data_IF_671435004448
#
_entry.id   IF_671435004448
#
_cell.length_a   1.000
_cell.length_b   1.000
_cell.length_c   1.000
_cell.angle_alpha   90.00
_cell.angle_beta   90.00
_cell.angle_gamma   90.00
#
_symmetry.space_group_name_H-M   'P 1'
#
loop_
_entity.id
_entity.type
_entity.pdbx_description
1 polymer ?
#
# COMPACT_ATOMS: atom_id res chain seq x y z
N UNK A 1 -66.76 25.35 -50.61
CA UNK A 1 -65.87 24.64 -50.06
C UNK A 1 -65.34 24.54 -48.83
N UNK A 2 -66.10 24.47 -47.96
CA UNK A 2 -65.70 24.52 -46.52
C UNK A 2 -64.80 23.64 -46.16
N UNK A 3 -63.19 23.49 -45.88
CA UNK A 3 -62.25 22.67 -45.32
C UNK A 3 -62.43 22.75 -43.54
N UNK A 4 -62.64 21.36 -43.07
CA UNK A 4 -63.16 21.28 -42.03
C UNK A 4 -61.94 22.28 -41.09
N UNK A 5 -62.14 22.68 -40.41
CA UNK A 5 -61.27 23.47 -39.60
C UNK A 5 -60.73 22.81 -38.43
N UNK A 6 -61.54 21.68 -37.97
CA UNK A 6 -61.03 20.53 -37.07
C UNK A 6 -60.52 19.67 -37.45
N UNK A 7 -60.42 19.11 -38.65
CA UNK A 7 -59.40 18.04 -38.83
C UNK A 7 -57.96 18.09 -39.06
N UNK A 8 -57.63 19.98 -39.01
CA UNK A 8 -56.23 20.53 -39.76
C UNK A 8 -55.92 20.74 -37.80
N UNK A 9 -56.86 21.01 -37.09
CA UNK A 9 -56.68 21.26 -35.14
C UNK A 9 -55.40 19.99 -35.23
N UNK A 10 -56.72 18.94 -35.12
CA UNK A 10 -56.39 17.31 -34.67
C UNK A 10 -55.64 16.91 -35.11
N UNK A 11 -54.34 17.51 -36.18
CA UNK A 11 -53.50 16.45 -36.83
C UNK A 11 -51.75 17.41 -36.19
N UNK A 12 -52.30 18.99 -36.58
CA UNK A 12 -51.35 19.83 -35.96
C UNK A 12 -51.40 19.30 -34.20
N UNK A 13 -52.66 19.02 -33.36
CA UNK A 13 -51.75 18.67 -32.16
C UNK A 13 -51.58 17.04 -31.80
N UNK A 14 -51.50 16.64 -33.24
CA UNK A 14 -51.16 14.72 -33.02
C UNK A 14 -49.42 15.38 -33.22
N UNK A 15 -49.35 15.72 -34.24
CA UNK A 15 -47.67 16.35 -34.55
C UNK A 15 -47.19 16.80 -33.36
N UNK A 16 -47.49 17.45 -32.87
CA UNK A 16 -47.12 18.31 -31.34
C UNK A 16 -46.51 17.31 -30.48
N UNK A 17 -47.75 16.42 -30.26
CA UNK A 17 -47.84 15.82 -28.81
C UNK A 17 -46.41 13.61 -29.69
N UNK A 18 -46.14 14.14 -30.91
CA UNK A 18 -45.27 13.31 -31.13
C UNK A 18 -43.92 13.53 -31.49
N UNK A 19 -43.82 15.07 -31.73
CA UNK A 19 -42.31 15.69 -31.33
C UNK A 19 -42.04 15.80 -30.15
N UNK A 20 -42.32 15.81 -29.54
CA UNK A 20 -42.76 16.20 -27.80
C UNK A 20 -42.14 14.52 -27.26
N UNK A 21 -42.87 13.23 -27.38
CA UNK A 21 -42.59 12.16 -27.46
C UNK A 21 -40.95 11.89 -27.67
N UNK A 22 -40.60 12.10 -28.98
CA UNK A 22 -39.18 12.07 -29.70
C UNK A 22 -38.34 12.59 -28.92
N UNK A 23 -38.61 13.81 -28.29
CA UNK A 23 -37.61 14.78 -27.59
C UNK A 23 -37.66 14.36 -26.33
N UNK A 24 -38.47 13.49 -25.79
CA UNK A 24 -38.49 13.08 -24.28
C UNK A 24 -37.49 12.08 -24.70
N UNK A 25 -37.86 10.99 -25.43
CA UNK A 25 -36.76 9.53 -25.11
C UNK A 25 -35.05 10.08 -25.49
N UNK A 26 -35.02 11.51 -26.27
CA UNK A 26 -33.78 11.61 -26.39
C UNK A 26 -33.05 12.54 -24.99
N UNK A 27 -33.79 12.94 -24.53
CA UNK A 27 -33.80 13.13 -23.00
C UNK A 27 -33.06 12.42 -22.33
N UNK A 28 -34.04 11.37 -22.06
CA UNK A 28 -33.67 10.35 -21.34
C UNK A 28 -32.89 9.21 -21.51
N UNK A 29 -32.14 8.87 -23.56
CA UNK A 29 -31.90 8.52 -23.37
C UNK A 29 -30.20 9.00 -23.07
N UNK A 30 -30.53 10.49 -23.20
CA UNK A 30 -28.87 11.57 -22.82
C UNK A 30 -28.58 11.25 -21.01
N UNK A 31 -29.42 11.36 -20.40
CA UNK A 31 -29.52 11.04 -18.85
C UNK A 31 -29.32 9.67 -18.44
N UNK A 32 -29.66 8.53 -19.67
CA UNK A 32 -28.89 7.59 -19.62
C UNK A 32 -27.75 7.25 -19.52
N UNK A 33 -27.13 8.07 -20.44
CA UNK A 33 -26.27 8.01 -21.03
C UNK A 33 -24.93 8.82 -19.78
N UNK A 34 -25.24 9.73 -19.54
CA UNK A 34 -24.56 10.40 -18.42
C UNK A 34 -24.02 9.24 -16.61
N UNK A 35 -25.33 8.67 -16.89
CA UNK A 35 -24.81 7.47 -15.28
C UNK A 35 -23.98 6.43 -15.71
N UNK A 36 -23.73 6.21 -17.14
CA UNK A 36 -23.02 4.93 -17.49
C UNK A 36 -20.95 5.73 -17.30
N UNK A 37 -20.63 7.13 -16.79
CA UNK A 37 -19.10 7.64 -16.94
C UNK A 37 -19.16 7.99 -15.84
N UNK A 38 -19.94 6.59 -14.67
CA UNK A 38 -19.66 6.96 -13.10
C UNK A 38 -18.26 5.81 -13.18
N UNK A 39 -17.13 6.13 -13.51
CA UNK A 39 -16.12 4.79 -13.68
C UNK A 39 -15.92 4.85 -11.97
N UNK A 40 -16.72 4.03 -11.54
CA UNK A 40 -16.05 3.54 -9.78
C UNK A 40 -14.70 3.44 -10.44
N UNK A 41 -13.38 4.56 -10.20
CA UNK A 41 -12.20 4.19 -9.59
C UNK A 41 -12.37 3.18 -8.36
N UNK A 42 -12.27 1.74 -8.83
CA UNK A 42 -11.56 0.93 -8.18
C UNK A 42 -10.10 1.32 -7.48
N UNK A 43 -9.99 2.19 -5.86
CA UNK A 43 -9.02 2.41 -5.73
C UNK A 43 -8.25 0.70 -5.52
N UNK A 44 -7.27 0.18 -6.60
CA UNK A 44 -6.04 -0.70 -6.30
C UNK A 44 -6.11 0.07 -5.20
N UNK A 45 -5.71 -0.89 -4.11
CA UNK A 45 -4.51 -0.71 -3.08
C UNK A 45 -3.34 -0.91 -3.50
N UNK A 46 -3.44 0.14 -4.37
CA UNK A 46 -1.84 0.67 -4.91
C UNK A 46 -1.45 1.18 -4.00
N UNK A 47 -0.60 1.45 -2.80
CA UNK A 47 -0.35 1.80 -1.92
C UNK A 47 0.88 3.35 -2.75
N UNK A 48 0.65 4.05 -3.29
CA UNK A 48 1.77 4.59 -4.55
C UNK A 48 2.66 5.59 -3.62
N UNK A 49 3.86 5.18 -3.98
CA UNK A 49 5.13 5.99 -3.89
C UNK A 49 4.81 7.23 -3.53
N UNK A 50 5.11 7.91 -2.07
CA UNK A 50 4.91 9.24 -2.21
C UNK A 50 5.83 10.07 -1.42
N UNK A 51 6.79 9.56 -0.79
CA UNK A 51 7.59 10.33 0.06
C UNK A 51 8.69 10.28 -0.25
N UNK A 52 9.41 10.41 -1.67
CA UNK A 52 10.76 10.58 -2.20
C UNK A 52 11.66 11.25 -0.83
N UNK A 53 11.10 12.50 0.39
CA UNK A 53 12.26 12.87 0.89
C UNK A 53 12.79 11.93 2.21
N UNK A 54 11.21 11.17 2.56
CA UNK A 54 11.88 10.25 3.53
C UNK A 54 12.74 8.82 2.59
N UNK A 55 12.30 8.68 1.76
CA UNK A 55 13.45 7.26 0.83
C UNK A 55 15.00 8.20 0.67
N UNK A 56 14.67 9.20 0.77
CA UNK A 56 16.35 9.82 0.61
C UNK A 56 17.05 9.63 1.69
N UNK A 57 16.86 10.20 2.72
CA UNK A 57 17.08 9.89 4.54
C UNK A 57 17.44 8.58 5.01
N UNK A 58 16.59 7.99 4.21
CA UNK A 58 16.68 6.48 4.45
C UNK A 58 18.08 5.98 3.50
N UNK A 59 17.88 6.47 2.65
CA UNK A 59 19.39 5.82 1.96
C UNK A 59 20.50 5.10 2.28
N UNK A 60 20.68 4.14 2.13
CA UNK A 60 22.64 3.96 2.74
C UNK A 60 22.31 2.64 3.35
N UNK A 61 23.51 2.58 4.50
CA UNK A 61 23.75 1.36 5.07
C UNK A 61 23.56 1.30 6.63
N UNK A 62 22.83 0.56 6.93
CA UNK A 62 22.11 0.49 8.52
C UNK A 62 22.59 -0.75 8.95
N UNK A 63 22.22 -0.83 10.24
CA UNK A 63 22.40 -2.23 11.62
C UNK A 63 21.35 -1.72 12.33
N UNK A 64 20.51 -2.89 12.70
CA UNK A 64 19.43 -2.83 13.77
C UNK A 64 20.38 -3.22 15.09
N UNK A 65 20.28 -1.78 16.17
CA UNK A 65 21.22 -2.00 17.23
C UNK A 65 20.47 -2.41 18.60
N UNK A 66 18.79 -2.11 18.22
CA UNK A 66 17.91 -2.40 19.30
C UNK A 66 16.72 -3.50 19.08
N UNK A 67 16.43 -4.54 19.72
CA UNK A 67 14.89 -4.30 19.26
C UNK A 67 14.39 -4.16 20.21
N UNK A 68 13.09 -4.25 20.76
CA UNK A 68 12.73 -3.80 22.13
C UNK A 68 11.13 -4.25 21.59
N UNK A 69 10.91 -5.64 22.22
CA UNK A 69 9.51 -5.96 22.92
C UNK A 69 8.75 -5.59 23.94
N UNK A 70 7.74 -5.16 24.18
CA UNK A 70 7.29 -4.71 25.39
C UNK A 70 6.42 -6.04 26.14
N UNK A 71 7.04 -6.57 26.62
CA UNK A 71 6.02 -7.94 27.78
C UNK A 71 7.37 -8.78 28.46
N UNK A 72 7.85 -9.79 27.70
CA UNK A 72 9.02 -10.32 28.49
C UNK A 72 9.76 -11.04 27.58
N UNK A 73 11.12 -11.01 28.22
CA UNK A 73 12.70 -10.99 27.54
C UNK A 73 12.81 -12.09 27.45
N UNK A 74 11.64 -13.71 28.21
CA UNK A 74 11.09 -14.51 27.56
C UNK A 74 10.58 -15.09 26.38
N UNK A 75 9.59 -14.32 25.82
CA UNK A 75 8.88 -14.58 24.70
C UNK A 75 9.68 -14.51 23.54
N UNK A 76 9.65 -15.87 23.03
CA UNK A 76 10.79 -15.86 21.64
C UNK A 76 9.24 -15.53 20.42
N UNK A 77 9.59 -14.15 19.77
CA UNK A 77 8.62 -13.83 18.63
C UNK A 77 9.29 -13.72 17.09
N UNK A 78 8.39 -14.53 16.49
CA UNK A 78 8.78 -14.70 15.30
C UNK A 78 8.95 -13.65 14.19
N UNK A 79 9.95 -12.87 13.76
CA UNK A 79 9.98 -11.78 12.43
C UNK A 79 9.46 -11.79 11.28
N UNK A 80 9.12 -11.58 10.56
CA UNK A 80 9.24 -11.41 9.28
C UNK A 80 8.92 -12.73 8.50
N UNK A 81 8.79 -13.42 9.45
CA UNK A 81 8.42 -15.40 9.25
C UNK A 81 9.72 -16.11 9.15
N UNK A 82 11.20 -15.15 9.58
CA UNK A 82 12.01 -15.93 9.34
C UNK A 82 12.83 -16.31 10.92
N UNK A 83 13.05 -15.59 11.58
CA UNK A 83 13.65 -16.27 12.85
C UNK A 83 13.02 -14.97 14.28
N UNK A 84 13.41 -15.70 15.18
CA UNK A 84 13.52 -15.01 16.33
C UNK A 84 13.92 -12.88 16.50
N UNK A 85 12.75 -12.50 16.93
CA UNK A 85 12.92 -10.87 16.91
C UNK A 85 14.46 -10.81 17.15
N UNK A 86 14.76 -11.45 18.49
CA UNK A 86 16.37 -10.80 18.64
C UNK A 86 17.52 -11.36 18.09
N UNK A 87 16.92 -11.96 17.10
CA UNK A 87 18.37 -12.48 15.97
C UNK A 87 18.24 -11.23 15.04
N UNK A 88 17.87 -10.32 14.78
CA UNK A 88 18.00 -9.35 14.15
C UNK A 88 18.57 -7.81 14.61
N UNK A 89 18.91 -8.19 15.95
CA UNK A 89 20.13 -7.00 16.67
C UNK A 89 21.68 -7.44 15.53
N UNK A 90 22.13 -6.25 15.42
CA UNK A 90 23.00 -6.93 14.43
C UNK A 90 23.25 -7.28 13.14
N UNK A 91 21.86 -6.98 12.36
CA UNK A 91 21.66 -7.27 11.32
C UNK A 91 22.31 -6.18 10.21
N UNK A 92 22.64 -6.38 8.81
CA UNK A 92 22.77 -5.01 7.97
C UNK A 92 21.86 -5.44 6.51
N UNK A 93 21.80 -4.06 7.04
CA UNK A 93 20.66 -3.54 5.97
C UNK A 93 21.08 -2.75 5.21
N UNK A 94 20.68 -2.63 3.63
CA UNK A 94 21.37 -1.71 2.51
C UNK A 94 19.94 -1.18 1.58
N UNK A 95 19.96 0.12 1.52
CA UNK A 95 18.73 0.90 0.98
C UNK A 95 18.97 1.59 0.23
N UNK A 96 18.29 1.36 -1.14
CA UNK A 96 18.38 2.06 -2.64
C UNK A 96 17.60 2.58 -2.57
N UNK A 97 17.42 4.12 -2.90
CA UNK A 97 15.81 4.80 -3.23
C UNK A 97 15.75 4.99 -4.72
N UNK A 98 16.55 4.83 -5.21
CA UNK A 98 16.00 5.28 -6.28
C UNK A 98 15.49 4.30 -7.16
N UNK A 99 15.09 2.93 -7.33
CA UNK A 99 14.73 1.50 -7.53
C UNK A 99 14.21 0.74 -6.83
N UNK A 100 13.98 1.42 -5.51
CA UNK A 100 13.49 0.31 -4.29
C UNK A 100 13.99 -0.99 -4.41
N UNK A 101 15.06 -1.28 -4.46
CA UNK A 101 15.64 -2.60 -3.73
C UNK A 101 16.58 -2.42 -2.75
N UNK A 102 17.08 -3.01 -2.24
CA UNK A 102 17.93 -3.20 -0.95
C UNK A 102 18.61 -4.89 -0.78
N UNK A 103 19.26 -4.86 0.16
CA UNK A 103 19.97 -6.30 0.84
C UNK A 103 19.68 -6.59 2.81
N UNK A 104 19.36 -7.20 2.47
CA UNK A 104 19.50 -7.43 4.15
C UNK A 104 20.08 -8.70 4.80
N UNK A 105 20.85 -9.16 5.71
CA UNK A 105 21.26 -9.95 6.45
C UNK A 105 21.42 -10.05 8.05
N UNK A 106 20.94 -11.33 7.99
CA UNK A 106 21.09 -11.31 9.74
C UNK A 106 22.91 -12.38 9.87
N UNK A 107 23.76 -11.93 10.64
CA UNK A 107 24.75 -12.11 11.14
C UNK A 107 24.96 -12.01 12.25
N UNK A 108 24.07 -11.99 13.45
CA UNK A 108 24.05 -12.96 15.11
C UNK A 108 24.66 -13.46 15.24
N UNK A 109 25.88 -13.58 16.12
CA UNK A 109 26.69 -15.03 17.00
C UNK A 109 26.23 -15.71 17.56
N UNK A 110 25.07 -15.54 18.22
CA UNK A 110 24.16 -16.15 19.05
C UNK A 110 24.08 -17.87 18.13
N UNK A 111 23.88 -18.55 19.08
CA UNK A 111 23.93 -20.13 18.32
C UNK A 111 22.63 -20.55 18.17
N UNK A 112 21.61 -19.99 18.24
CA UNK A 112 19.78 -19.64 18.16
C UNK A 112 19.48 -19.20 16.76
N UNK A 113 20.40 -18.19 16.25
CA UNK A 113 19.90 -17.37 15.44
C UNK A 113 20.86 -18.41 14.27
N UNK A 114 19.77 -18.11 12.85
CA UNK A 114 20.83 -18.53 11.87
C UNK A 114 21.05 -17.53 10.34
N UNK A 115 22.09 -17.25 10.21
CA UNK A 115 22.71 -17.20 9.09
C UNK A 115 21.71 -16.65 7.71
N UNK A 116 21.49 -15.51 7.65
CA UNK A 116 20.30 -15.37 6.63
C UNK A 116 20.86 -13.74 5.63
N UNK A 117 20.59 -14.02 4.58
CA UNK A 117 20.74 -13.14 3.57
C UNK A 117 19.61 -13.14 2.54
N UNK A 118 19.60 -12.10 2.36
CA UNK A 118 18.28 -11.59 0.99
C UNK A 118 18.19 -10.16 0.28
N UNK A 119 18.11 -10.31 -1.06
CA UNK A 119 17.16 -9.15 -1.43
C UNK A 119 16.18 -8.52 -0.71
N UNK A 120 15.85 -7.14 -0.98
CA UNK A 120 14.82 -6.88 -0.34
C UNK A 120 14.15 -5.85 -1.36
N UNK A 121 13.04 -5.77 -1.69
CA UNK A 121 12.59 -4.58 -2.39
C UNK A 121 11.48 -3.31 -0.94
N UNK A 122 11.27 -2.04 -0.96
CA UNK A 122 11.19 -1.34 -0.04
C UNK A 122 10.26 0.01 -0.38
N UNK A 123 9.89 0.73 -0.09
CA UNK A 123 9.60 1.83 -0.14
C UNK A 123 8.79 2.68 1.03
N UNK A 124 8.46 3.89 0.96
CA UNK A 124 7.52 4.71 2.30
C UNK A 124 6.04 4.83 1.33
N UNK A 125 5.23 4.34 1.84
CA UNK A 125 3.79 5.01 0.93
C UNK A 125 3.15 5.87 1.78
N UNK A 126 2.06 6.52 1.12
CA UNK A 126 1.37 7.83 1.43
C UNK A 126 1.23 8.18 2.85
N UNK A 127 0.92 7.10 3.45
CA UNK A 127 0.68 7.19 5.20
C UNK A 127 1.89 7.51 6.04
N UNK A 128 2.73 7.19 5.04
CA UNK A 128 4.31 6.99 6.13
C UNK A 128 4.99 5.84 6.36
N UNK A 129 4.19 4.88 5.87
CA UNK A 129 4.54 3.83 6.34
C UNK A 129 5.91 2.71 5.85
N UNK A 130 6.56 2.30 6.27
CA UNK A 130 7.67 1.38 5.44
C UNK A 130 6.58 -0.10 4.55
N UNK A 131 6.95 0.02 3.63
CA UNK A 131 6.59 -1.35 2.93
C UNK A 131 7.76 -2.55 2.65
N UNK A 132 8.42 -2.96 3.10
CA UNK A 132 8.72 -4.43 3.21
C UNK A 132 8.60 -5.72 2.30
N UNK A 133 9.83 -5.75 1.27
CA UNK A 133 9.28 -7.60 0.84
C UNK A 133 10.58 -8.26 1.09
N UNK A 134 10.87 -9.28 1.41
CA UNK A 134 11.67 -10.15 1.32
C UNK A 134 11.72 -11.25 0.36
N UNK A 135 12.85 -11.08 -0.49
CA UNK A 135 12.44 -11.60 -1.71
C UNK A 135 13.15 -13.34 -1.81
N UNK A 136 14.11 -13.30 -0.81
CA UNK A 136 15.17 -14.47 -0.89
C UNK A 136 15.70 -15.09 -2.39
N UNK A 137 15.19 -15.88 -2.98
CA UNK A 137 15.97 -16.60 -4.46
C UNK A 137 14.46 -16.17 -5.17
N UNK A 138 13.00 -15.76 -4.83
CA UNK A 138 11.95 -15.57 -5.59
C UNK A 138 12.35 -13.88 -6.75
N UNK A 139 11.25 -13.87 -7.58
CA UNK A 139 11.58 -13.13 -8.37
C UNK A 139 10.63 -11.74 -6.84
N UNK A 140 10.51 -10.54 -7.50
CA UNK A 140 9.94 -9.58 -6.51
C UNK A 140 8.57 -9.49 -6.87
N UNK A 141 8.05 -10.01 -7.95
CA UNK A 141 6.82 -9.68 -8.45
C UNK A 141 6.08 -11.57 -7.77
N UNK A 142 6.59 -12.05 -7.25
CA UNK A 142 6.52 -13.85 -7.34
C UNK A 142 5.97 -13.49 -5.56
N UNK A 143 6.52 -12.68 -4.95
CA UNK A 143 7.03 -12.65 -3.89
C UNK A 143 5.23 -11.68 -3.17
N UNK A 144 4.29 -12.52 -2.75
CA UNK A 144 3.01 -12.23 -1.85
C UNK A 144 2.88 -11.65 -1.22
N UNK A 145 3.61 -12.06 -0.05
CA UNK A 145 3.76 -11.55 1.47
C UNK A 145 4.98 -10.28 1.54
N UNK A 146 4.09 -9.38 2.04
CA UNK A 146 4.55 -7.76 2.96
C UNK A 146 3.90 -7.61 3.62
N UNK A 147 5.30 -6.77 4.09
CA UNK A 147 5.07 -6.29 5.72
C UNK A 147 5.20 -4.46 5.18
N UNK A 148 4.09 -4.18 6.43
CA UNK A 148 3.97 -2.70 6.56
C UNK A 148 4.07 -2.11 7.79
N UNK A 149 5.42 -1.44 7.97
CA UNK A 149 5.83 -1.03 9.38
C UNK A 149 5.50 0.49 9.70
N UNK A 150 5.36 0.32 10.92
CA UNK A 150 5.27 1.78 10.84
C UNK A 150 6.55 2.57 11.33
N UNK A 151 6.91 3.58 10.68
CA UNK A 151 8.26 4.73 10.47
C UNK A 151 7.99 5.44 11.39
N UNK A 152 8.85 5.66 11.95
CA UNK A 152 9.37 6.55 13.28
C UNK A 152 11.04 7.13 13.55
N UNK A 153 10.92 8.36 14.46
CA UNK A 153 11.86 8.95 14.80
C UNK A 153 12.89 9.06 13.69
N UNK A 154 13.21 9.41 12.46
CA UNK A 154 13.57 9.07 11.52
C UNK A 154 14.66 10.73 11.65
N UNK A 155 15.85 10.20 11.41
CA UNK A 155 16.52 11.62 11.49
C UNK A 155 18.17 10.68 10.50
N UNK A 156 18.96 11.71 9.96
CA UNK A 156 19.63 11.32 9.13
C UNK A 156 20.59 10.05 9.44
N UNK A 157 21.08 9.69 10.85
CA UNK A 157 21.95 8.48 11.27
C UNK A 157 21.15 7.89 12.29
N UNK A 158 19.73 8.00 12.38
CA UNK A 158 18.81 7.06 13.11
C UNK A 158 17.55 6.69 12.49
N UNK A 159 16.72 5.47 12.95
CA UNK A 159 15.06 5.46 12.51
C UNK A 159 14.78 4.09 13.42
N UNK A 160 13.21 4.23 13.44
CA UNK A 160 12.58 3.11 14.23
C UNK A 160 11.78 2.36 13.52
N UNK A 161 11.57 1.25 13.13
CA UNK A 161 10.63 0.28 12.51
C UNK A 161 9.79 -0.52 13.47
N UNK A 162 8.51 0.10 13.47
CA UNK A 162 7.75 -0.77 14.53
C UNK A 162 6.86 -1.61 13.60
N UNK A 163 6.94 -2.58 14.06
CA UNK A 163 5.80 -4.32 13.62
C UNK A 163 4.91 -4.64 14.20
N UNK A 164 3.69 -4.70 14.23
CA UNK A 164 2.33 -5.31 14.94
C UNK A 164 2.18 -6.64 14.71
N UNK A 165 2.19 -7.18 15.54
CA UNK A 165 2.20 -8.82 16.26
C UNK A 165 1.30 -9.06 16.81
N UNK A 166 0.23 -10.28 16.47
CA UNK A 166 -0.05 -10.74 17.61
C UNK A 166 0.35 -11.86 18.20
N UNK A 167 0.53 -11.63 19.54
CA UNK A 167 0.79 -12.76 20.74
C UNK A 167 -0.19 -12.98 22.24
N UNK A 168 -0.85 -14.36 21.66
CA UNK A 168 -1.67 -14.80 22.58
C UNK A 168 -2.83 -14.08 22.60
N UNK A 169 -3.48 -13.30 21.77
CA UNK A 169 -4.71 -12.44 20.80
C UNK A 169 -4.76 -11.03 21.24
N UNK A 170 -3.09 -11.04 21.59
CA UNK A 170 -2.99 -9.03 21.88
C UNK A 170 -2.50 -8.36 20.75
N UNK A 171 -2.46 -7.60 20.05
CA UNK A 171 -2.13 -6.72 19.47
C UNK A 171 -0.77 -6.20 19.94
N UNK A 172 0.68 -6.25 19.94
CA UNK A 172 2.26 -6.04 20.28
C UNK A 172 2.85 -5.46 19.39
N UNK A 173 3.46 -4.74 19.99
CA UNK A 173 4.52 -3.63 18.90
C UNK A 173 5.77 -4.33 19.29
N UNK A 174 6.40 -4.53 18.31
CA UNK A 174 7.83 -4.63 18.20
C UNK A 174 9.09 -3.05 17.42
N UNK A 175 9.57 -2.91 18.18
CA UNK A 175 10.61 -1.91 17.61
C UNK A 175 11.89 -2.34 16.92
N UNK A 176 12.03 -1.83 16.21
CA UNK A 176 13.65 -2.27 15.63
C UNK A 176 13.85 -0.74 15.20
N UNK A 177 15.17 -0.91 16.25
CA UNK A 177 16.42 0.62 16.15
C UNK A 177 17.14 0.48 15.30
N UNK A 178 17.29 1.46 14.37
CA UNK A 178 18.04 0.79 13.50
C UNK A 178 19.22 2.46 13.57
N UNK A 179 20.65 2.08 13.38
CA UNK A 179 21.86 2.96 13.51
C UNK A 179 22.80 3.13 12.01
N UNK A 180 23.02 4.54 11.31
CA UNK A 180 24.14 4.11 10.38
C UNK A 180 24.68 4.07 10.52
N UNK A 181 25.39 3.22 9.48
CA UNK A 181 27.06 2.92 9.64
C UNK A 181 28.02 3.82 8.76
#
# INVERSE_FOLDING_TARGET
>A
MVYNKTIVNQFFLSLKKLTKYHFMKKILFLLLLSIAVIECKSTSVTNTKLDNKTERMLKGNWTITAVNFPGSNYLKVNSFNLEDSNCFIGSNWSFVSNNNKGEMSLNNPSTDCKDFSSPITWYVNKDGNFVLKIINNHKAKDVNTGYILRLRNVTETSFDLIDQVNVAGQVKDITYSFQRQ
#
